data_IF_819560024307
#
_entry.id   IF_819560024307
#
_cell.length_a   1.000
_cell.length_b   1.000
_cell.length_c   1.000
_cell.angle_alpha   90.00
_cell.angle_beta   90.00
_cell.angle_gamma   90.00
#
_symmetry.space_group_name_H-M   'P 1'
#
loop_
_entity.id
_entity.type
_entity.pdbx_description
1 polymer ?
#
# COMPACT_ATOMS: atom_id res chain seq x y z
N UNK A 1 -2.26 -24.63 -19.18
CA UNK A 1 -0.58 -24.45 -17.93
C UNK A 1 -1.84 -24.15 -16.43
N UNK A 2 -2.50 -23.64 -16.43
CA UNK A 2 -3.58 -23.42 -15.56
C UNK A 2 -3.47 -23.87 -14.42
N UNK A 3 -4.22 -25.31 -14.66
CA UNK A 3 -4.08 -26.39 -13.42
C UNK A 3 -2.95 -26.80 -12.78
N UNK A 4 -1.74 -26.30 -13.12
CA UNK A 4 -0.59 -26.06 -12.67
C UNK A 4 0.04 -25.19 -11.54
N UNK A 5 -0.48 -24.09 -12.03
CA UNK A 5 -0.80 -22.87 -11.04
C UNK A 5 -2.05 -23.20 -10.26
N UNK A 6 -2.68 -23.31 -10.44
CA UNK A 6 -4.14 -23.66 -9.45
C UNK A 6 -3.90 -24.79 -8.32
N UNK A 7 -3.15 -26.13 -8.75
CA UNK A 7 -2.69 -26.83 -8.00
C UNK A 7 -1.16 -26.60 -6.75
N UNK A 8 -0.46 -25.75 -7.59
CA UNK A 8 0.80 -25.49 -6.72
C UNK A 8 0.20 -24.35 -5.31
N UNK A 9 -0.92 -23.50 -5.71
CA UNK A 9 -1.80 -22.44 -4.76
C UNK A 9 -2.50 -23.60 -3.96
N UNK A 10 -2.58 -24.60 -3.91
CA UNK A 10 -3.17 -25.38 -3.04
C UNK A 10 -2.33 -25.89 -1.50
N UNK A 11 -1.02 -25.92 -2.61
CA UNK A 11 0.24 -26.32 -0.85
C UNK A 11 0.97 -24.88 -0.77
N UNK A 12 1.25 -23.91 -1.67
CA UNK A 12 1.79 -22.72 -1.46
C UNK A 12 0.79 -21.83 -1.93
N UNK A 13 -0.34 -21.41 -0.99
CA UNK A 13 -1.02 -20.26 -1.51
C UNK A 13 -0.85 -19.20 -1.45
N UNK A 14 -0.58 -17.95 -2.17
CA UNK A 14 -0.32 -17.13 -2.36
C UNK A 14 -1.40 -15.93 -0.76
N UNK A 15 -0.98 -15.09 -0.16
CA UNK A 15 -1.50 -14.80 1.51
C UNK A 15 -1.72 -13.35 1.26
N UNK A 16 -2.54 -12.38 1.68
CA UNK A 16 -2.09 -11.05 1.60
C UNK A 16 -1.09 -10.84 2.46
N UNK A 17 -0.61 -9.83 2.33
CA UNK A 17 0.77 -9.49 3.43
C UNK A 17 0.60 -8.94 4.81
N UNK A 18 -0.95 -8.17 4.35
CA UNK A 18 -1.29 -7.15 5.54
C UNK A 18 -2.46 -8.23 6.75
N UNK A 19 -3.00 -8.55 5.98
CA UNK A 19 -3.70 -9.75 6.84
C UNK A 19 -4.25 -11.13 6.87
N UNK A 20 -3.17 -11.38 5.69
CA UNK A 20 -3.16 -13.43 5.50
C UNK A 20 -4.36 -13.80 4.84
N UNK A 21 -5.34 -13.12 4.28
CA UNK A 21 -6.15 -13.78 3.81
C UNK A 21 -5.41 -14.45 2.66
N UNK A 22 -5.78 -15.62 1.91
CA UNK A 22 -5.66 -16.01 0.56
C UNK A 22 -5.82 -15.45 -0.28
N UNK A 23 -5.46 -15.02 -1.78
CA UNK A 23 -5.34 -14.16 -2.69
C UNK A 23 -5.65 -15.13 -3.69
N UNK A 24 -6.73 -14.32 -4.66
CA UNK A 24 -7.70 -14.99 -5.52
C UNK A 24 -6.60 -15.48 -6.80
N UNK A 25 -5.14 -14.28 -7.09
CA UNK A 25 -4.68 -14.59 -8.12
C UNK A 25 -2.87 -15.02 -7.35
N UNK A 26 -2.50 -15.98 -8.11
CA UNK A 26 -0.68 -15.88 -7.95
C UNK A 26 -0.05 -14.20 -8.10
N UNK A 27 0.68 -13.61 -7.52
CA UNK A 27 1.19 -12.39 -8.21
C UNK A 27 0.59 -10.84 -8.05
N UNK A 28 -0.86 -11.35 -6.47
CA UNK A 28 -1.28 -10.48 -6.09
C UNK A 28 -0.29 -10.13 -4.53
N UNK A 29 -0.69 -8.75 -3.84
CA UNK A 29 0.38 -8.88 -3.00
C UNK A 29 -0.75 -8.81 -1.60
N UNK A 30 -2.25 -7.95 -1.79
CA UNK A 30 -2.95 -7.33 -0.96
C UNK A 30 -4.21 -7.78 -1.29
N UNK A 31 -4.86 -8.11 -0.86
CA UNK A 31 -6.79 -8.69 -1.20
C UNK A 31 -7.67 -7.42 -1.41
N UNK A 32 -8.49 -7.14 -2.00
CA UNK A 32 -9.10 -6.14 -2.35
C UNK A 32 -9.97 -5.94 -1.01
N UNK A 33 -9.97 -6.03 0.36
CA UNK A 33 -10.58 -5.00 1.36
C UNK A 33 -9.26 -4.15 1.85
N UNK A 34 -8.32 -5.14 2.34
CA UNK A 34 -7.38 -4.49 2.82
C UNK A 34 -6.38 -2.69 1.73
N UNK A 35 -6.64 -3.54 0.13
CA UNK A 35 -6.63 -2.72 -0.57
C UNK A 35 -7.26 -1.25 -0.69
N UNK A 36 -8.57 -1.47 -0.14
CA UNK A 36 -9.43 -0.44 0.05
C UNK A 36 -9.48 0.20 1.29
N UNK A 37 -8.69 -0.40 2.07
CA UNK A 37 -8.68 -0.14 3.73
C UNK A 37 -7.62 0.67 3.91
N UNK A 38 -6.78 0.92 2.94
CA UNK A 38 -5.35 1.45 2.93
C UNK A 38 -5.66 2.66 3.23
N UNK A 39 -4.46 3.67 4.20
CA UNK A 39 -4.62 4.79 4.92
C UNK A 39 -4.49 5.94 3.93
N UNK A 40 -5.42 6.14 2.50
CA UNK A 40 -5.31 7.37 1.39
C UNK A 40 -5.65 8.88 2.10
N UNK A 41 -5.43 9.53 2.05
CA UNK A 41 -4.82 11.34 2.79
C UNK A 41 -6.01 11.88 1.99
N UNK A 42 -6.37 11.95 0.97
CA UNK A 42 -7.12 12.85 -0.15
C UNK A 42 -6.61 13.97 -0.14
N UNK A 43 -5.38 14.35 -0.06
CA UNK A 43 -4.61 15.45 0.40
C UNK A 43 -4.49 16.39 -0.99
N UNK A 44 -5.13 15.62 -2.85
CA UNK A 44 -5.21 16.61 -3.95
C UNK A 44 -6.33 17.27 -3.71
N UNK A 45 -6.90 17.11 -2.69
CA UNK A 45 -8.28 18.11 -2.78
C UNK A 45 -8.55 19.25 -2.48
N UNK A 46 -7.17 19.70 -1.12
CA UNK A 46 -7.22 20.87 -0.76
C UNK A 46 -5.61 21.19 -1.15
N UNK A 47 -6.15 22.55 -1.25
CA UNK A 47 -4.63 23.61 -1.61
C UNK A 47 -4.17 23.75 -0.35
N UNK A 48 -4.08 23.77 0.56
CA UNK A 48 -3.72 23.91 1.72
C UNK A 48 -3.49 22.75 3.09
N UNK A 49 -2.99 21.76 2.06
CA UNK A 49 -2.87 20.09 2.97
C UNK A 49 -1.56 20.52 3.90
N UNK A 50 -1.54 19.58 4.36
CA UNK A 50 -0.34 19.17 5.08
C UNK A 50 1.56 19.02 4.50
N UNK A 51 0.99 18.25 3.34
CA UNK A 51 2.37 18.14 2.14
C UNK A 51 2.46 19.77 1.51
N UNK A 52 1.92 20.45 1.06
CA UNK A 52 2.21 21.29 1.01
C UNK A 52 2.97 22.59 2.38
N UNK A 53 1.96 22.50 3.22
CA UNK A 53 2.72 23.26 4.32
C UNK A 53 4.07 23.21 5.13
N UNK A 54 4.39 21.64 4.70
CA UNK A 54 5.83 21.27 5.25
C UNK A 54 6.74 22.40 4.12
N UNK A 55 6.49 22.58 2.75
CA UNK A 55 7.03 23.59 2.28
C UNK A 55 7.14 25.30 2.32
N UNK A 56 6.12 25.86 3.05
CA UNK A 56 6.05 26.85 3.34
C UNK A 56 7.12 27.68 4.06
N UNK A 57 7.43 28.60 3.57
CA UNK A 57 8.50 29.94 3.81
C UNK A 57 10.02 28.86 3.52
N UNK A 58 9.97 27.97 2.47
CA UNK A 58 10.99 27.50 2.32
C UNK A 58 11.57 27.18 0.57
N UNK A 59 10.61 27.12 -0.18
CA UNK A 59 10.38 26.84 -1.60
C UNK A 59 9.03 27.16 -2.23
N UNK A 60 8.91 27.95 -3.27
CA UNK A 60 7.13 28.35 -3.61
C UNK A 60 7.21 26.88 -4.18
N UNK A 61 5.94 26.06 -4.21
CA UNK A 61 5.18 24.63 -4.24
C UNK A 61 3.72 25.63 -4.88
N UNK A 62 3.53 24.67 -6.34
CA UNK A 62 2.19 25.15 -6.49
C UNK A 62 1.29 24.33 -6.05
N UNK A 63 1.83 23.04 -5.77
CA UNK A 63 0.70 22.19 -5.28
C UNK A 63 1.86 20.92 -4.28
N UNK A 64 1.28 20.40 -3.57
CA UNK A 64 1.72 19.23 -2.81
C UNK A 64 0.82 18.28 -2.53
N UNK A 65 1.16 16.69 -2.76
CA UNK A 65 0.03 15.81 -2.26
C UNK A 65 0.76 14.63 -2.31
N UNK A 66 0.41 13.50 -0.77
CA UNK A 66 0.70 12.08 -1.11
C UNK A 66 -0.66 11.40 -0.65
N UNK A 67 -0.20 10.30 -1.93
CA UNK A 67 -1.45 9.02 -1.93
C UNK A 67 -1.54 8.14 -0.25
N UNK A 68 -0.84 8.02 0.53
CA UNK A 68 -0.71 7.42 1.23
C UNK A 68 -0.19 8.17 2.49
N UNK A 69 -0.80 7.89 4.08
CA UNK A 69 0.16 8.10 5.35
C UNK A 69 0.53 7.18 5.79
N UNK A 70 1.77 7.47 6.39
CA UNK A 70 2.19 6.61 7.25
C UNK A 70 2.09 6.90 8.55
N UNK A 71 1.08 5.48 9.23
CA UNK A 71 0.93 5.16 10.48
C UNK A 71 1.52 4.22 11.03
N UNK A 72 2.11 4.85 12.42
CA UNK A 72 2.82 3.65 13.23
C UNK A 72 1.89 2.82 13.54
N UNK A 73 2.28 1.07 13.77
CA UNK A 73 1.80 0.84 14.69
C UNK A 73 -0.27 0.18 13.53
N UNK A 74 0.09 0.75 12.23
CA UNK A 74 -0.44 0.32 11.14
C UNK A 74 -0.10 -0.86 10.24
N UNK A 75 -1.54 -1.91 10.29
CA UNK A 75 -1.03 -3.09 9.75
C UNK A 75 -0.51 -2.75 8.12
N UNK A 76 -0.54 -1.80 7.65
CA UNK A 76 0.39 -1.64 6.03
C UNK A 76 1.67 -1.02 6.54
N UNK A 77 2.21 -0.56 7.47
CA UNK A 77 3.72 -0.87 8.20
C UNK A 77 4.43 -1.83 7.38
N UNK A 78 4.01 -2.97 7.67
CA UNK A 78 4.91 -3.89 7.10
C UNK A 78 4.97 -4.24 5.46
N UNK A 79 3.84 -3.14 4.52
CA UNK A 79 4.19 -3.20 3.10
C UNK A 79 5.42 -2.43 3.22
N UNK A 80 5.89 -1.49 4.06
CA UNK A 80 6.63 -0.37 3.49
C UNK A 80 8.42 -0.65 4.12
N UNK A 81 7.82 -1.43 4.98
CA UNK A 81 8.78 -2.73 5.90
C UNK A 81 9.71 -3.28 4.66
N UNK A 82 8.51 -4.24 3.58
CA UNK A 82 9.18 -5.21 2.77
C UNK A 82 9.29 -5.11 1.70
N UNK A 83 9.14 -3.46 1.35
CA UNK A 83 9.43 -2.79 0.15
C UNK A 83 11.01 -2.35 0.38
N UNK A 84 11.53 -1.55 1.60
CA UNK A 84 12.47 -1.44 2.28
C UNK A 84 13.35 -2.00 2.15
N UNK A 85 13.76 -3.20 2.67
CA UNK A 85 14.34 -4.31 3.35
C UNK A 85 14.42 -5.28 2.70
N UNK A 86 13.21 -5.57 2.03
CA UNK A 86 13.13 -7.04 1.29
C UNK A 86 13.18 -7.01 -0.14
N UNK A 87 12.79 -5.88 -0.74
CA UNK A 87 13.32 -5.68 -2.52
C UNK A 87 12.20 -6.40 -3.00
N UNK A 88 10.90 -6.73 -2.44
CA UNK A 88 9.50 -7.09 -2.93
C UNK A 88 9.05 -6.03 -4.04
#
# INVERSE_FOLDING_TARGET
>A
MQWLIDLLMLFFPSNCLVCGLRLHAPGDILCFICELEMPRTGFGDFENNPVSKIFWGRVRVSAGTSLFRFEKGSAYQTLLHDLKYRGN
#
